data_IF_476521747181
#
_entry.id   IF_476521747181
#
_cell.length_a   1.000
_cell.length_b   1.000
_cell.length_c   1.000
_cell.angle_alpha   90.00
_cell.angle_beta   90.00
_cell.angle_gamma   90.00
#
_symmetry.space_group_name_H-M   'P 1'
#
loop_
_entity.id
_entity.type
_entity.pdbx_description
1 polymer ?
#
# COMPACT_ATOMS: atom_id res chain seq x y z
N UNK A 1 13.17 4.56 -39.61
CA UNK A 1 12.56 5.01 -38.54
C UNK A 1 13.70 4.69 -37.78
N UNK A 2 13.59 5.61 -36.88
CA UNK A 2 14.75 5.47 -35.95
C UNK A 2 15.00 4.85 -34.39
N UNK A 3 15.55 3.69 -34.15
CA UNK A 3 15.56 3.09 -33.18
C UNK A 3 15.94 4.34 -31.34
N UNK A 4 15.54 5.55 -31.79
CA UNK A 4 16.00 6.17 -30.64
C UNK A 4 14.81 7.40 -30.43
N UNK A 5 13.63 7.10 -31.34
CA UNK A 5 12.53 7.65 -30.90
C UNK A 5 11.73 7.23 -30.33
N UNK A 6 11.42 7.80 -28.91
CA UNK A 6 10.68 7.52 -27.70
C UNK A 6 9.20 7.21 -27.72
N UNK A 7 9.30 5.83 -28.21
CA UNK A 7 7.70 4.93 -28.12
C UNK A 7 6.52 5.61 -27.05
N UNK A 8 5.77 6.38 -27.73
CA UNK A 8 5.01 6.99 -26.37
C UNK A 8 4.68 6.37 -25.61
N UNK A 9 4.88 5.95 -24.36
CA UNK A 9 4.69 5.42 -23.46
C UNK A 9 3.39 5.88 -22.45
N UNK A 10 2.44 4.90 -22.56
CA UNK A 10 1.13 6.01 -22.12
C UNK A 10 1.37 5.52 -20.68
N UNK A 11 0.88 6.37 -19.56
CA UNK A 11 1.20 6.90 -18.36
C UNK A 11 0.37 5.66 -17.80
N UNK A 12 1.20 5.36 -16.41
CA UNK A 12 0.94 3.90 -15.75
C UNK A 12 -0.59 3.61 -15.64
N UNK A 13 -1.41 3.11 -15.59
CA UNK A 13 -3.15 2.91 -15.00
C UNK A 13 -2.59 1.94 -13.98
N UNK A 14 -3.48 2.78 -13.29
CA UNK A 14 -3.67 1.42 -12.01
C UNK A 14 -4.13 0.02 -11.93
N UNK A 15 -3.48 -1.10 -11.50
CA UNK A 15 -4.08 -2.46 -11.52
C UNK A 15 -4.64 -2.68 -10.40
N UNK A 16 -6.10 -3.53 -10.46
CA UNK A 16 -6.19 -4.31 -9.52
C UNK A 16 -5.39 -4.18 -8.36
N UNK A 17 -4.42 -4.48 -8.81
CA UNK A 17 -3.17 -5.09 -7.07
C UNK A 17 -2.40 -3.55 -7.07
N UNK A 18 -2.63 -2.21 -7.87
CA UNK A 18 -2.06 -1.33 -7.09
C UNK A 18 -2.76 -0.47 -5.89
N UNK A 19 -2.06 -0.78 -4.83
CA UNK A 19 -2.30 -0.73 -3.38
C UNK A 19 -1.90 0.86 -2.96
N UNK A 20 -3.37 1.16 -2.45
CA UNK A 20 -2.74 2.69 -2.17
C UNK A 20 -2.34 3.29 -0.67
N UNK A 21 -1.15 4.22 -0.39
CA UNK A 21 -0.40 4.31 1.10
C UNK A 21 -1.09 4.86 1.83
N UNK A 22 -2.05 5.60 1.20
CA UNK A 22 -2.82 6.58 2.49
C UNK A 22 -4.27 6.42 2.59
N UNK A 23 -4.70 5.14 1.51
CA UNK A 23 -5.99 4.56 2.21
C UNK A 23 -5.90 3.13 1.90
N UNK A 24 -5.25 2.38 1.94
CA UNK A 24 -4.74 0.78 1.94
C UNK A 24 -5.48 0.24 1.20
N UNK A 25 -6.38 0.66 0.51
CA UNK A 25 -7.18 0.19 -0.63
C UNK A 25 -6.80 -0.01 -1.74
N UNK A 26 -7.06 -1.33 -2.47
CA UNK A 26 -6.45 -1.08 -4.36
C UNK A 26 -6.94 -0.60 -5.77
N UNK A 27 -6.80 -0.19 -6.63
CA UNK A 27 -7.07 0.08 -7.59
C UNK A 27 -6.87 1.83 -8.09
N UNK A 28 -6.19 2.14 -7.18
CA UNK A 28 -5.95 3.60 -7.54
C UNK A 28 -4.10 4.32 -6.83
N UNK A 29 -3.82 4.92 -7.80
CA UNK A 29 -2.57 5.82 -7.04
C UNK A 29 -3.11 6.70 -6.11
N UNK A 30 -1.95 7.07 -4.92
CA UNK A 30 -1.63 7.34 -4.09
C UNK A 30 -2.54 9.12 -3.95
N UNK A 31 -2.17 9.17 -5.15
CA UNK A 31 -3.10 11.06 -5.98
C UNK A 31 -4.00 10.81 -5.95
N UNK A 32 -4.54 10.41 -6.50
CA UNK A 32 -6.05 9.84 -6.67
C UNK A 32 -6.60 9.37 -5.60
N UNK A 33 -6.69 9.28 -4.59
CA UNK A 33 -6.78 8.93 -3.67
C UNK A 33 -8.43 10.03 -2.05
N UNK A 34 -9.44 9.86 -2.84
CA UNK A 34 -10.31 10.29 -1.67
C UNK A 34 -10.52 10.25 -0.74
N UNK A 35 -10.19 8.54 -0.46
CA UNK A 35 -10.63 8.35 1.30
C UNK A 35 -9.95 9.29 2.22
N UNK A 36 -10.47 9.32 3.17
CA UNK A 36 -9.77 9.46 4.43
C UNK A 36 -8.51 8.28 4.89
N UNK A 37 -7.47 8.70 5.86
CA UNK A 37 -6.60 7.96 5.95
C UNK A 37 -6.94 7.27 7.08
N UNK A 38 -7.76 5.81 7.37
CA UNK A 38 -7.76 4.68 8.39
C UNK A 38 -6.59 5.03 9.11
N UNK A 39 -6.95 5.08 10.23
CA UNK A 39 -6.40 4.37 12.06
C UNK A 39 -6.33 3.30 11.89
N UNK A 40 -4.79 2.48 11.66
CA UNK A 40 -4.83 1.02 11.99
C UNK A 40 -4.22 1.21 13.40
N UNK A 41 -4.42 0.44 14.27
CA UNK A 41 -3.91 0.10 15.58
C UNK A 41 -2.55 -0.99 15.65
N UNK A 42 -1.37 -0.15 15.36
CA UNK A 42 -0.24 -1.29 15.28
C UNK A 42 -0.01 -1.34 16.67
N UNK A 43 0.10 -2.74 17.49
CA UNK A 43 0.22 -2.87 18.83
C UNK A 43 2.21 -2.45 19.16
N UNK A 44 3.06 -1.56 19.74
CA UNK A 44 3.96 -1.73 19.88
C UNK A 44 5.14 -2.89 20.58
N UNK A 45 6.06 -3.05 19.87
CA UNK A 45 7.19 -3.77 20.37
C UNK A 45 6.85 -4.37 21.98
N UNK A 46 6.93 -3.37 22.67
CA UNK A 46 6.46 -3.48 24.14
C UNK A 46 5.52 -4.50 24.68
N UNK A 47 3.99 -3.70 23.80
CA UNK A 47 2.57 -4.35 24.09
C UNK A 47 2.62 -5.91 23.56
N UNK A 48 3.67 -5.98 22.38
CA UNK A 48 3.84 -7.30 21.95
C UNK A 48 4.36 -8.43 23.14
N UNK A 49 5.49 -8.00 23.30
CA UNK A 49 6.30 -8.82 24.69
C UNK A 49 5.41 -9.43 25.86
N UNK A 50 5.04 -8.38 26.32
CA UNK A 50 4.33 -7.91 27.71
C UNK A 50 3.13 -9.03 27.29
N UNK A 51 2.51 -9.06 26.33
CA UNK A 51 1.39 -10.52 25.64
C UNK A 51 1.89 -10.85 24.71
N UNK A 52 2.35 -12.93 24.82
CA UNK A 52 2.93 -13.41 24.01
C UNK A 52 1.85 -14.11 23.35
N UNK A 53 0.10 -13.92 23.36
CA UNK A 53 -0.50 -14.23 22.68
C UNK A 53 -1.15 -13.31 21.61
N UNK A 54 -0.39 -11.80 21.68
CA UNK A 54 -0.63 -10.81 20.69
C UNK A 54 0.39 -11.02 19.74
N UNK A 55 1.63 -11.46 20.37
CA UNK A 55 2.63 -11.61 19.55
C UNK A 55 2.45 -12.93 18.13
N UNK A 56 2.23 -14.02 18.72
CA UNK A 56 1.61 -15.11 18.25
C UNK A 56 0.39 -14.81 16.76
N UNK A 57 -0.36 -14.39 16.73
CA UNK A 57 -1.54 -13.61 15.73
C UNK A 57 -0.81 -12.68 15.32
N UNK A 58 0.10 -12.09 15.46
CA UNK A 58 0.68 -10.75 14.51
C UNK A 58 1.25 -11.29 13.35
N UNK A 59 2.39 -12.81 13.51
CA UNK A 59 3.08 -13.55 13.11
C UNK A 59 2.60 -14.53 12.31
N UNK A 60 1.50 -14.64 12.08
CA UNK A 60 0.75 -15.35 10.90
C UNK A 60 0.14 -14.75 9.83
#
# INVERSE_FOLDING_TARGET
MSKYAPHHRSAPRPTSTTVCQKCLQTGHFTYECKSPRPYVSRPSRTQMMENPRLLAKLKA
#
